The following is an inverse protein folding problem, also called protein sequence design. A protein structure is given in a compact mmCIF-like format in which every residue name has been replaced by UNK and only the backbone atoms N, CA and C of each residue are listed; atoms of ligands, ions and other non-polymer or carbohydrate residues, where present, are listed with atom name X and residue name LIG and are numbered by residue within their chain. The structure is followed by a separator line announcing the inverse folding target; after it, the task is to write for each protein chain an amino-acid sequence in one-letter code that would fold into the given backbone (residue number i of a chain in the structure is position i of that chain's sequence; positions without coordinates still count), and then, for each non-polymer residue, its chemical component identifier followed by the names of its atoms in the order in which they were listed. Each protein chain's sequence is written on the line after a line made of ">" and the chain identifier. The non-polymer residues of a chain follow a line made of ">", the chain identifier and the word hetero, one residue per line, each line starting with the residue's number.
data_IF_869401093020
#
_entry.id   IF_869401093020
#
_cell.length_a   1.000
_cell.length_b   1.000
_cell.length_c   1.000
_cell.angle_alpha   90.00
_cell.angle_beta   90.00
_cell.angle_gamma   90.00
#
_symmetry.space_group_name_H-M   'P 1'
#
loop_
_entity.id
_entity.type
_entity.pdbx_description
1 polymer ?
#
# COMPACT_ATOMS: atom_id res chain seq x y z
N UNK A 1 -5.55 -0.93 -25.41
CA UNK A 1 -4.41 -0.19 -24.21
C UNK A 1 -4.22 -1.44 -23.48
N UNK A 2 -4.33 -2.54 -23.69
CA UNK A 2 -3.26 -3.58 -23.11
C UNK A 2 -3.03 -5.16 -23.75
N UNK A 3 -4.66 -5.17 -24.94
CA UNK A 3 -4.85 -6.50 -25.39
C UNK A 3 -5.21 -7.55 -24.80
N UNK A 4 -4.93 -7.77 -23.24
CA UNK A 4 -5.93 -8.61 -22.50
C UNK A 4 -4.46 -8.98 -21.79
N UNK A 5 -3.18 -8.46 -21.37
CA UNK A 5 -2.47 -8.52 -21.20
C UNK A 5 -2.42 -8.19 -19.02
N UNK A 6 -2.80 -8.80 -18.24
CA UNK A 6 -2.78 -8.88 -16.87
C UNK A 6 -1.72 -7.69 -16.37
N UNK A 7 -1.75 -6.75 -15.82
CA UNK A 7 -0.34 -5.76 -15.12
C UNK A 7 -0.01 -6.54 -13.69
N UNK A 8 -1.51 -7.13 -13.01
CA UNK A 8 -1.16 -7.85 -11.88
C UNK A 8 -1.86 -9.52 -12.15
N UNK A 9 -0.68 -10.34 -11.67
CA UNK A 9 -1.23 -11.65 -11.62
C UNK A 9 -2.93 -12.04 -11.13
N UNK A 10 -3.48 -11.05 -10.12
CA UNK A 10 -4.95 -10.90 -9.66
C UNK A 10 -4.83 -9.85 -9.02
N UNK A 11 -6.35 -9.06 -9.33
CA UNK A 11 -6.22 -7.76 -8.45
C UNK A 11 -8.13 -7.95 -7.62
N UNK A 12 -7.62 -7.54 -6.80
CA UNK A 12 -7.04 -6.65 -5.32
C UNK A 12 -5.47 -6.92 -5.41
N UNK A 13 -4.50 -6.01 -5.06
CA UNK A 13 -3.27 -6.57 -4.63
C UNK A 13 -3.04 -7.39 -3.51
N UNK A 14 -3.47 -7.43 -2.59
CA UNK A 14 -3.72 -9.04 -1.82
C UNK A 14 -3.71 -9.81 -2.17
N UNK A 15 -4.68 -10.50 -3.14
CA UNK A 15 -4.32 -11.98 -4.24
C UNK A 15 -3.43 -11.60 -5.02
N UNK A 16 -2.53 -10.59 -5.87
CA UNK A 16 -1.24 -10.96 -6.33
C UNK A 16 -0.46 -11.21 -5.51
N UNK A 17 -0.15 -10.83 -3.99
CA UNK A 17 1.00 -11.26 -2.66
C UNK A 17 0.70 -12.80 -2.58
N UNK A 18 -0.42 -12.68 -2.22
CA UNK A 18 -0.80 -13.99 -2.19
C UNK A 18 -0.35 -15.01 -3.20
N UNK A 19 -1.12 -14.96 -4.64
CA UNK A 19 -0.20 -15.99 -5.93
C UNK A 19 1.00 -15.78 -6.17
N UNK A 20 2.32 -14.85 -4.98
CA UNK A 20 3.67 -14.92 -4.83
C UNK A 20 3.96 -15.58 -4.00
N UNK A 21 2.84 -16.61 -3.49
CA UNK A 21 3.44 -17.61 -1.91
C UNK A 21 3.34 -16.72 -0.90
N UNK A 22 2.98 -15.59 -0.52
CA UNK A 22 3.63 -15.17 0.40
C UNK A 22 2.37 -15.11 1.62
N UNK A 23 1.98 -15.47 2.82
CA UNK A 23 1.22 -15.94 3.75
C UNK A 23 0.43 -14.45 4.44
N UNK A 24 -1.25 -14.88 4.37
CA UNK A 24 -2.23 -13.72 4.42
C UNK A 24 -2.12 -12.92 5.41
N UNK A 25 -1.72 -13.38 6.54
CA UNK A 25 -1.05 -12.67 7.96
C UNK A 25 -0.04 -11.71 7.82
N UNK A 26 0.64 -12.32 6.86
CA UNK A 26 1.94 -11.37 6.51
C UNK A 26 1.43 -10.10 5.38
N UNK A 27 0.78 -10.09 4.84
CA UNK A 27 0.35 -9.56 3.88
C UNK A 27 0.02 -8.41 4.41
N UNK A 28 -1.08 -8.38 5.22
CA UNK A 28 -2.21 -7.99 6.27
C UNK A 28 -1.20 -6.96 7.04
N UNK A 29 -0.23 -7.23 7.81
CA UNK A 29 0.84 -6.43 8.41
C UNK A 29 1.55 -5.65 7.56
N UNK A 30 1.83 -6.01 6.75
CA UNK A 30 3.02 -5.45 5.78
C UNK A 30 2.19 -3.99 5.23
N UNK A 31 0.77 -3.95 5.13
CA UNK A 31 0.05 -3.19 4.10
C UNK A 31 -0.04 -2.28 5.40
N UNK A 32 -0.55 -2.78 6.75
CA UNK A 32 -0.68 -1.93 7.78
C UNK A 32 0.17 -1.09 7.87
N UNK A 33 1.60 -1.54 8.10
CA UNK A 33 2.97 -0.69 7.78
C UNK A 33 2.80 0.43 7.09
N UNK A 34 2.58 0.03 5.82
CA UNK A 34 2.43 1.36 4.82
C UNK A 34 1.41 2.03 4.83
N UNK A 35 0.36 1.61 5.41
CA UNK A 35 -0.90 2.82 5.55
C UNK A 35 -0.21 3.65 7.37
N UNK A 36 -0.03 3.06 8.06
CA UNK A 36 0.77 4.01 9.06
C UNK A 36 1.73 4.84 8.77
N UNK A 37 2.70 4.38 7.69
CA UNK A 37 3.87 5.45 7.31
C UNK A 37 3.36 6.14 6.54
N UNK A 38 1.86 6.55 5.81
CA UNK A 38 1.20 7.08 4.70
C UNK A 38 0.17 8.01 6.03
N UNK A 39 0.03 7.71 6.63
CA UNK A 39 -0.57 8.56 7.94
C UNK A 39 0.49 9.73 8.47
N UNK A 40 1.69 8.61 8.74
CA UNK A 40 2.49 9.30 9.68
C UNK A 40 3.26 11.16 8.60
N UNK A 41 3.27 10.51 7.27
CA UNK A 41 3.95 11.29 6.06
C UNK A 41 2.97 12.17 6.17
N UNK A 42 1.48 12.00 6.36
CA UNK A 42 0.54 13.14 5.89
C UNK A 42 -0.06 14.18 7.29
N UNK A 43 0.21 13.58 8.26
CA UNK A 43 0.48 14.11 9.71
C UNK A 43 1.43 15.14 9.98
N UNK A 44 2.64 14.80 9.46
CA UNK A 44 3.87 15.48 9.64
C UNK A 44 3.73 16.85 8.71
N UNK A 45 3.77 16.09 7.20
CA UNK A 45 3.46 17.32 6.25
C UNK A 45 2.18 18.63 6.70
N UNK A 46 1.00 17.68 6.97
CA UNK A 46 0.07 18.85 7.41
C UNK A 46 0.67 19.77 8.95
N UNK A 47 1.33 19.53 9.82
CA UNK A 47 1.79 20.12 11.19
C UNK A 47 2.93 20.98 10.41
N UNK A 48 3.86 20.54 9.96
CA UNK A 48 4.96 21.04 9.50
C UNK A 48 4.44 22.39 8.93
N UNK A 49 3.79 22.06 7.98
CA UNK A 49 2.91 23.55 7.41
C UNK A 49 2.10 24.41 7.95
N UNK A 50 1.25 23.58 8.99
CA UNK A 50 0.36 24.73 9.84
C UNK A 50 1.88 25.67 10.94
N UNK A 51 3.28 25.27 11.28
CA UNK A 51 4.10 25.36 12.39
C UNK A 51 4.86 26.39 11.77
N UNK A 52 4.70 26.47 10.12
CA UNK A 52 5.53 27.08 9.72
C UNK A 52 4.70 28.40 8.57
N UNK A 53 3.36 28.56 8.88
CA UNK A 53 2.29 29.88 8.55
C UNK A 53 2.09 30.30 9.72
#
# INVERSE_FOLDING_TARGET
>A
LSGGKRVFKMAPLQHHFELLGWGEVTIVIRFWIVAGLCVAAGLGLFYAQWVVA
#
